data_IF_197485917960
#
_entry.id   IF_197485917960
#
_cell.length_a   1.000
_cell.length_b   1.000
_cell.length_c   1.000
_cell.angle_alpha   90.00
_cell.angle_beta   90.00
_cell.angle_gamma   90.00
#
_symmetry.space_group_name_H-M   'P 1'
#
loop_
_entity.id
_entity.type
_entity.pdbx_description
1 polymer ?
#
# COMPACT_ATOMS: atom_id res chain seq x y z
N UNK A 1 -4.54 9.05 -8.64
CA UNK A 1 -4.04 7.47 -8.68
C UNK A 1 -4.27 6.96 -7.37
N UNK A 2 -4.54 7.21 -6.48
CA UNK A 2 -4.82 7.33 -4.72
C UNK A 2 -6.50 7.09 -4.57
N UNK A 3 -6.67 7.64 -5.23
CA UNK A 3 -8.59 7.80 -5.28
C UNK A 3 -8.86 6.34 -6.16
N UNK A 4 -8.31 6.03 -7.08
CA UNK A 4 -9.03 4.59 -7.27
C UNK A 4 -8.60 3.35 -6.83
N UNK A 5 -6.83 3.44 -6.42
CA UNK A 5 -6.96 2.56 -5.35
C UNK A 5 -7.57 1.91 -4.32
N UNK A 6 -8.23 3.76 -3.42
CA UNK A 6 -9.27 3.85 -2.65
C UNK A 6 -10.54 3.19 -2.97
N UNK A 7 -10.82 3.05 -4.12
CA UNK A 7 -12.40 2.87 -4.35
C UNK A 7 -12.83 1.48 -5.31
N UNK A 8 -11.01 0.87 -5.58
CA UNK A 8 -10.79 -0.84 -5.51
C UNK A 8 -10.86 -1.36 -4.68
N UNK A 9 -10.67 -0.77 -3.56
CA UNK A 9 -10.58 -1.75 -2.26
C UNK A 9 -11.86 -1.17 -1.44
N UNK A 10 -12.13 -0.14 -1.31
CA UNK A 10 -13.73 0.27 -0.75
C UNK A 10 -14.98 -0.56 -1.29
N UNK A 11 -14.84 -1.60 -0.92
CA UNK A 11 -16.41 -2.52 -1.43
C UNK A 11 -17.60 -2.53 -1.16
N UNK A 12 -17.51 -1.73 0.04
CA UNK A 12 -19.24 -1.61 0.03
C UNK A 12 -19.49 -0.09 0.11
N UNK A 13 -18.59 0.61 -0.53
CA UNK A 13 -18.82 2.06 -0.89
C UNK A 13 -18.85 3.19 0.34
N UNK A 14 -18.38 2.76 1.30
CA UNK A 14 -18.92 3.48 2.66
C UNK A 14 -17.93 4.75 3.07
N UNK A 15 -17.00 4.83 2.53
CA UNK A 15 -15.98 5.75 2.38
C UNK A 15 -15.07 5.47 3.49
N UNK A 16 -14.58 4.33 3.97
CA UNK A 16 -13.88 3.57 5.27
C UNK A 16 -13.46 3.02 5.05
N UNK A 17 -11.95 2.32 4.59
CA UNK A 17 -11.44 1.09 4.60
C UNK A 17 -11.50 0.32 5.96
N UNK A 18 -11.92 -0.38 6.05
CA UNK A 18 -12.09 -1.25 7.34
C UNK A 18 -11.21 -2.20 7.22
N UNK A 19 -10.92 -3.12 8.39
CA UNK A 19 -9.57 -4.25 8.69
C UNK A 19 -9.84 -5.28 7.13
N UNK A 20 -11.34 -5.83 7.27
CA UNK A 20 -11.68 -6.73 6.80
C UNK A 20 -11.60 -6.35 4.80
N UNK A 21 -11.91 -5.39 5.29
CA UNK A 21 -11.87 -4.96 2.99
C UNK A 21 -10.16 -4.41 2.95
N UNK A 22 -9.07 -4.51 3.66
CA UNK A 22 -7.91 -4.05 3.73
C UNK A 22 -7.29 -5.42 3.22
N UNK A 23 -7.91 -6.63 4.63
CA UNK A 23 -7.76 -8.12 4.19
C UNK A 23 -7.76 -8.86 2.65
N UNK A 24 -9.10 -8.09 2.17
CA UNK A 24 -9.58 -8.73 0.83
C UNK A 24 -8.63 -7.98 -0.16
N UNK A 25 -8.11 -6.39 -0.16
CA UNK A 25 -7.40 -5.86 -1.05
C UNK A 25 -5.93 -6.86 -0.96
N UNK A 26 -5.15 -6.70 0.21
CA UNK A 26 -3.93 -7.97 0.36
C UNK A 26 -4.50 -9.05 -0.09
N UNK A 27 -5.38 -9.64 -0.02
CA UNK A 27 -5.25 -10.81 -0.94
C UNK A 27 -6.21 -10.69 -2.57
N UNK A 28 -5.79 -9.32 -2.78
CA UNK A 28 -6.18 -9.59 -4.39
C UNK A 28 -4.58 -9.07 -4.99
N UNK A 29 -3.61 -8.34 -3.67
CA UNK A 29 -2.37 -8.64 -4.17
C UNK A 29 -1.35 -9.86 -4.32
N UNK A 30 -2.10 -10.94 -3.28
CA UNK A 30 -1.10 -12.20 -3.14
C UNK A 30 -2.15 -13.06 -4.04
N UNK A 31 -1.36 -13.32 -5.09
CA UNK A 31 -2.03 -14.32 -5.99
C UNK A 31 -1.51 -15.53 -6.07
N UNK A 32 -0.82 -15.70 -4.94
CA UNK A 32 -0.54 -16.93 -4.72
C UNK A 32 -1.35 -17.68 -3.04
N UNK A 33 -2.03 -16.75 -2.66
CA UNK A 33 -2.51 -16.54 -1.41
C UNK A 33 -1.44 -17.87 -0.18
N UNK A 34 -0.12 -17.48 -0.23
CA UNK A 34 0.50 -17.74 0.77
C UNK A 34 0.89 -16.69 2.08
N UNK A 35 -0.33 -15.74 2.09
CA UNK A 35 -0.33 -15.08 3.07
C UNK A 35 0.96 -13.62 3.18
N UNK A 36 1.60 -13.54 2.10
CA UNK A 36 2.95 -12.96 1.98
C UNK A 36 3.14 -12.36 0.65
N UNK A 37 3.48 -11.06 0.20
CA UNK A 37 3.62 -10.70 -0.96
C UNK A 37 5.08 -10.12 -1.54
N UNK A 38 5.49 -11.34 -1.97
CA UNK A 38 7.32 -11.18 -2.58
C UNK A 38 7.32 -10.13 -3.42
N UNK A 39 9.00 -9.70 -3.57
CA UNK A 39 9.12 -8.94 -4.09
C UNK A 39 9.22 -9.43 -5.50
N UNK A 40 8.71 -10.26 -6.22
CA UNK A 40 8.57 -10.45 -7.45
C UNK A 40 7.23 -10.33 -7.71
N UNK A 41 6.27 -10.52 -6.36
CA UNK A 41 4.63 -10.44 -6.98
C UNK A 41 4.45 -8.98 -6.97
N UNK A 42 4.94 -7.96 -5.90
CA UNK A 42 4.80 -6.39 -6.29
C UNK A 42 5.48 -6.09 -7.43
N UNK A 43 6.40 -6.39 -7.83
CA UNK A 43 7.39 -6.13 -8.86
C UNK A 43 5.99 -6.03 -9.93
N UNK A 44 5.94 -7.49 -10.16
CA UNK A 44 4.66 -8.29 -10.77
C UNK A 44 3.37 -6.82 -11.10
N UNK A 45 3.01 -7.13 -9.71
CA UNK A 45 1.49 -6.36 -9.66
C UNK A 45 1.77 -4.57 -9.88
N UNK A 46 2.46 -3.79 -9.79
CA UNK A 46 2.97 -2.58 -9.69
C UNK A 46 3.26 -2.54 -11.59
N UNK A 47 4.19 -2.97 -12.34
CA UNK A 47 4.09 -3.20 -13.83
C UNK A 47 2.82 -3.05 -14.32
N UNK A 48 1.71 -3.74 -13.87
CA UNK A 48 0.23 -4.10 -14.14
C UNK A 48 -0.18 -2.79 -14.53
N UNK A 49 -0.54 -2.27 -12.80
CA UNK A 49 -1.38 -0.93 -12.53
C UNK A 49 -0.20 0.18 -12.52
N UNK A 50 1.01 0.34 -12.40
CA UNK A 50 1.71 1.50 -11.95
C UNK A 50 2.46 1.39 -12.79
N UNK A 51 3.41 1.46 -14.46
CA UNK A 51 4.45 1.24 -14.82
C UNK A 51 5.29 1.99 -14.22
N UNK A 52 5.27 3.23 -14.33
CA UNK A 52 5.94 4.54 -13.75
C UNK A 52 6.43 4.27 -12.37
N UNK A 53 5.98 3.56 -11.76
CA UNK A 53 6.29 3.30 -10.36
C UNK A 53 7.65 1.91 -10.16
N UNK A 54 7.61 1.32 -11.36
CA UNK A 54 8.32 0.23 -11.33
C UNK A 54 9.52 0.73 -10.98
N UNK A 55 9.91 1.87 -11.46
CA UNK A 55 11.68 2.20 -10.99
C UNK A 55 11.88 2.59 -9.17
N UNK A 56 10.63 2.51 -8.65
CA UNK A 56 11.06 2.76 -7.32
C UNK A 56 10.26 1.36 -6.15
N UNK A 57 10.20 0.65 -7.10
CA UNK A 57 9.47 -0.35 -6.04
C UNK A 57 10.46 -1.32 -5.12
N UNK A 58 11.19 -1.39 -5.25
CA UNK A 58 12.37 -1.83 -4.74
C UNK A 58 12.38 -1.00 -3.08
N UNK A 59 12.16 0.38 -3.32
CA UNK A 59 12.34 1.41 -2.38
C UNK A 59 10.50 1.26 -1.60
N UNK A 60 9.46 1.12 -2.44
CA UNK A 60 8.41 1.01 -1.92
C UNK A 60 8.23 0.19 -0.95
N UNK A 61 8.70 -1.17 -1.50
CA UNK A 61 8.76 -2.43 -1.16
C UNK A 61 9.39 -2.32 0.55
N UNK A 62 10.60 -1.86 0.66
CA UNK A 62 11.37 -1.41 1.78
C UNK A 62 10.77 -0.80 2.74
N UNK A 63 9.39 -0.01 2.01
CA UNK A 63 8.84 1.05 3.36
C UNK A 63 7.95 0.59 3.95
N UNK A 64 7.39 -0.27 2.85
CA UNK A 64 6.28 -1.41 3.78
C UNK A 64 6.61 -2.47 4.57
N UNK A 65 7.72 -3.21 4.14
CA UNK A 65 8.18 -3.96 4.67
C UNK A 65 9.04 -3.54 6.36
N UNK A 66 8.00 -3.42 6.89
CA UNK A 66 8.33 -2.87 8.62
C UNK A 66 9.26 -3.39 9.75
N UNK A 67 9.22 -5.24 9.80
CA UNK A 67 9.80 -5.79 9.98
C UNK A 67 11.38 -6.10 9.34
N UNK A 68 11.41 -6.39 8.47
CA UNK A 68 12.61 -6.62 7.46
C UNK A 68 12.74 -7.67 7.08
N UNK A 69 11.96 -8.81 6.83
CA UNK A 69 12.15 -9.68 7.12
C UNK A 69 12.10 -10.04 4.81
N UNK A 70 11.41 -9.20 4.65
CA UNK A 70 12.06 -9.21 2.62
C UNK A 70 10.60 -9.45 2.26
N UNK A 71 9.62 -10.18 3.20
CA UNK A 71 7.90 -9.96 2.37
C UNK A 71 7.57 -9.28 3.19
N UNK A 72 6.51 -8.91 2.30
CA UNK A 72 5.35 -7.99 2.77
C UNK A 72 4.05 -8.77 3.45
N UNK A 73 3.89 -9.26 4.26
CA UNK A 73 2.95 -10.06 5.16
C UNK A 73 1.64 -9.13 5.60
N UNK A 74 0.46 -9.70 6.49
CA UNK A 74 -0.50 -9.23 7.37
C UNK A 74 0.14 -8.69 8.41
N UNK A 75 1.07 -8.87 9.19
CA UNK A 75 1.71 -8.13 9.95
C UNK A 75 3.01 -6.77 9.74
N UNK A 76 2.96 -6.66 8.75
CA UNK A 76 3.05 -5.21 8.07
C UNK A 76 2.35 -4.55 7.82
N UNK A 77 1.15 -5.17 7.24
CA UNK A 77 0.11 -4.23 6.84
C UNK A 77 -0.45 -3.89 8.09
N UNK A 78 -0.66 -4.51 9.10
CA UNK A 78 -1.31 -4.21 10.32
C UNK A 78 -0.91 -3.35 11.22
N UNK A 79 1.11 -3.23 11.12
CA UNK A 79 1.53 -1.92 11.37
C UNK A 79 1.35 -0.88 10.78
N UNK A 80 1.14 -0.90 9.22
CA UNK A 80 0.92 0.56 8.45
C UNK A 80 -0.19 0.88 8.56
N UNK A 81 -1.53 0.13 8.66
CA UNK A 81 -2.84 0.06 9.21
C UNK A 81 -3.07 0.90 10.29
N UNK A 82 -2.27 0.83 11.48
CA UNK A 82 -2.17 1.27 12.76
C UNK A 82 -1.13 2.77 12.76
N UNK A 83 -0.47 2.92 11.66
CA UNK A 83 0.02 4.49 11.72
C UNK A 83 -0.92 5.08 10.93
N UNK A 84 -1.37 4.56 9.82
CA UNK A 84 -2.54 5.53 9.29
C UNK A 84 -4.04 5.47 9.53
N UNK A 85 -4.08 5.23 10.74
CA UNK A 85 -5.66 5.64 11.91
C UNK A 85 -5.45 5.32 12.87
N UNK A 86 -4.75 7.03 13.25
CA UNK A 86 -4.85 8.07 14.23
C UNK A 86 -5.62 7.66 15.35
N UNK A 87 -6.84 7.30 14.65
CA UNK A 87 -8.14 7.40 15.54
C UNK A 87 -8.33 6.18 16.09
N UNK A 88 -7.27 4.91 16.01
CA UNK A 88 -7.14 3.75 16.36
C UNK A 88 -9.18 2.87 16.62
N UNK A 89 -10.03 3.60 15.27
CA UNK A 89 -11.04 2.72 15.37
C UNK A 89 -11.44 1.86 14.81
N UNK A 90 -10.24 1.29 14.05
CA UNK A 90 -9.92 0.17 13.00
C UNK A 90 -10.87 0.73 11.51
N UNK A 91 -10.61 1.90 11.20
CA UNK A 91 -11.54 2.27 9.79
C UNK A 91 -10.30 3.29 9.55
N UNK A 92 -9.38 3.14 7.70
CA UNK A 92 -8.91 4.32 7.34
C UNK A 92 -9.59 4.95 6.38
N UNK A 93 -9.82 6.51 6.71
CA UNK A 93 -10.96 7.38 5.80
C UNK A 93 -9.99 7.43 4.49
N UNK A 94 -10.92 7.90 3.53
CA UNK A 94 -10.51 7.96 2.31
C UNK A 94 -9.03 9.28 2.60
N UNK A 95 -9.23 10.05 3.28
CA UNK A 95 -8.37 11.26 3.10
C UNK A 95 -7.48 11.05 3.92
N UNK A 96 -7.45 9.65 4.54
CA UNK A 96 -6.31 9.45 5.48
C UNK A 96 -5.28 8.61 4.18
N UNK A 97 -5.97 7.64 3.83
CA UNK A 97 -5.18 6.77 2.43
C UNK A 97 -5.14 7.73 1.82
N UNK A 98 -5.43 8.58 0.94
CA UNK A 98 -4.94 9.39 -0.48
C UNK A 98 -4.24 10.36 0.54
N UNK A 99 -4.10 10.68 1.73
CA UNK A 99 -2.98 11.58 2.33
C UNK A 99 -1.71 10.76 2.18
N UNK A 100 -1.75 9.37 2.97
CA UNK A 100 -0.56 8.63 2.99
C UNK A 100 -0.03 8.11 1.69
N UNK A 101 -0.47 8.16 1.24
CA UNK A 101 0.02 7.56 -0.49
C UNK A 101 0.71 8.81 -1.34
N UNK A 102 -0.04 9.90 -1.02
CA UNK A 102 0.18 11.31 -1.36
C UNK A 102 1.55 11.76 -1.01
N UNK A 103 2.34 11.34 0.69
CA UNK A 103 3.39 11.77 0.96
C UNK A 103 3.92 10.70 0.94
N UNK A 104 3.75 9.48 0.55
CA UNK A 104 4.46 8.17 -0.04
C UNK A 104 5.15 8.71 -0.85
N UNK A 105 4.46 8.94 -2.17
CA UNK A 105 4.83 9.34 -3.39
C UNK A 105 5.84 10.36 -3.59
N UNK A 106 5.21 11.59 -2.97
CA UNK A 106 6.28 12.47 -2.91
C UNK A 106 7.18 12.64 -2.29
N UNK A 107 7.77 11.72 -1.21
CA UNK A 107 8.75 11.33 -0.36
C UNK A 107 9.59 10.64 -1.67
N UNK A 108 9.02 10.03 -2.38
CA UNK A 108 9.63 8.84 -3.49
C UNK A 108 10.09 9.83 -4.38
N UNK A 109 9.44 10.81 -5.08
CA UNK A 109 9.61 11.93 -6.20
C UNK A 109 10.49 12.66 -5.46
N UNK A 110 10.79 13.26 -4.64
CA UNK A 110 11.96 14.12 -3.94
C UNK A 110 13.07 13.21 -3.58
N UNK A 111 12.93 12.21 -3.69
CA UNK A 111 14.50 11.43 -3.53
C UNK A 111 15.52 10.64 -4.70
N UNK A 112 14.30 11.78 -5.91
CA UNK A 112 15.39 11.71 -7.52
C UNK A 112 16.79 12.79 -7.26
N UNK A 113 17.77 12.36 -7.70
CA UNK A 113 19.11 12.86 -7.68
C UNK A 113 18.85 13.72 -9.34
N UNK A 114 18.04 14.53 -9.59
CA UNK A 114 17.28 15.29 -10.39
C UNK A 114 16.48 16.58 -10.52
N UNK A 115 15.84 16.40 -9.51
CA UNK A 115 14.67 17.67 -9.41
C UNK A 115 15.53 19.04 -8.71
N UNK A 116 16.30 19.73 -9.69
CA UNK A 116 16.66 20.82 -9.40
C UNK A 116 15.61 21.80 -9.19
#
# INVERSE_FOLDING_TARGET
>A
MAHRLFQDADRDHDGHLALAEMLFLFQAFDQNDDGRITRQEFLHHVRQTEPDMVQWYDKLYNTFDMDGDHNLDLHDYIHLYMETDPRNDNTVTEAAFIGYWTVLYQALLDMQPGSC
#
